data_IF_119142417734
#
_entry.id   IF_119142417734
#
_cell.length_a   1.000
_cell.length_b   1.000
_cell.length_c   1.000
_cell.angle_alpha   90.00
_cell.angle_beta   90.00
_cell.angle_gamma   90.00
#
_symmetry.space_group_name_H-M   'P 1'
#
loop_
_entity.id
_entity.type
_entity.pdbx_description
1 polymer ?
#
# COMPACT_ATOMS: atom_id res chain seq x y z
N UNK A 1 18.21 -18.96 39.67
CA UNK A 1 18.58 -19.79 38.56
C UNK A 1 17.26 -20.00 38.46
N UNK A 2 15.68 -20.36 38.87
CA UNK A 2 15.04 -20.65 38.67
C UNK A 2 13.84 -19.76 38.28
N UNK A 3 14.44 -18.70 38.89
CA UNK A 3 13.93 -16.87 38.83
C UNK A 3 13.64 -17.25 36.82
N UNK A 4 15.11 -16.53 36.60
CA UNK A 4 15.36 -16.64 35.61
C UNK A 4 15.01 -17.31 34.34
N UNK A 5 15.20 -18.67 34.43
CA UNK A 5 14.48 -19.81 33.55
C UNK A 5 13.19 -19.34 33.56
N UNK A 6 12.31 -19.27 34.30
CA UNK A 6 10.73 -18.84 34.45
C UNK A 6 10.38 -17.59 33.36
N UNK A 7 11.25 -16.12 33.50
CA UNK A 7 10.95 -15.35 33.26
C UNK A 7 11.29 -15.59 31.65
N UNK A 8 12.32 -16.55 31.18
CA UNK A 8 12.94 -16.55 29.68
C UNK A 8 11.67 -17.36 28.99
N UNK A 9 11.09 -18.32 29.50
CA UNK A 9 10.52 -18.65 29.14
C UNK A 9 8.78 -18.77 28.73
N UNK A 10 8.59 -17.21 29.72
CA UNK A 10 7.08 -16.85 29.66
C UNK A 10 7.94 -15.70 28.40
N UNK A 11 8.80 -15.24 28.41
CA UNK A 11 9.17 -13.98 26.95
C UNK A 11 9.49 -14.64 25.40
N UNK A 12 10.11 -16.13 25.62
CA UNK A 12 9.61 -17.17 24.41
C UNK A 12 8.15 -17.59 23.82
N UNK A 13 7.59 -17.80 24.95
CA UNK A 13 6.12 -18.21 24.91
C UNK A 13 5.46 -16.88 23.91
N UNK A 14 5.75 -15.75 25.44
CA UNK A 14 5.03 -14.36 24.81
C UNK A 14 5.50 -14.07 23.21
N UNK A 15 6.57 -14.08 22.81
CA UNK A 15 7.22 -13.83 21.32
C UNK A 15 6.37 -14.98 20.34
N UNK A 16 6.58 -16.34 20.56
CA UNK A 16 6.09 -17.28 20.22
C UNK A 16 4.45 -16.48 19.57
N UNK A 17 3.77 -16.56 20.80
CA UNK A 17 2.03 -15.95 20.23
C UNK A 17 1.86 -14.81 19.93
N UNK A 18 2.87 -13.75 19.92
CA UNK A 18 2.56 -12.60 18.99
C UNK A 18 2.89 -12.99 17.79
N UNK A 19 4.43 -13.42 17.37
CA UNK A 19 4.07 -14.07 15.90
C UNK A 19 3.17 -14.74 15.34
N UNK A 20 2.53 -15.73 16.02
CA UNK A 20 1.49 -16.47 15.61
C UNK A 20 0.51 -16.36 15.12
N UNK A 21 -0.05 -14.74 16.06
CA UNK A 21 -0.95 -14.51 15.93
C UNK A 21 -0.90 -13.79 14.49
N UNK A 22 -2.20 -14.21 13.83
CA UNK A 22 -2.92 -13.59 12.80
C UNK A 22 -2.67 -11.56 12.15
N UNK A 23 -2.03 -11.36 13.33
CA UNK A 23 -2.25 -9.79 13.60
C UNK A 23 -0.81 -9.54 13.77
N UNK A 24 0.63 -10.04 14.09
CA UNK A 24 1.47 -9.81 13.86
C UNK A 24 2.08 -8.97 12.74
N UNK A 25 2.16 -8.92 11.61
CA UNK A 25 2.16 -8.19 10.67
C UNK A 25 0.99 -7.81 9.40
N UNK A 26 0.10 -7.40 9.71
CA UNK A 26 -1.32 -7.03 8.92
C UNK A 26 -0.99 -5.48 8.79
N UNK A 27 -0.64 -5.05 7.93
CA UNK A 27 -1.08 -3.77 7.42
C UNK A 27 -2.29 -3.69 6.92
N UNK A 28 -2.81 -3.17 7.18
CA UNK A 28 -4.18 -2.33 6.71
C UNK A 28 -4.47 -2.89 5.14
N UNK A 29 -5.39 -3.49 4.71
CA UNK A 29 -5.27 -3.66 3.59
C UNK A 29 -6.48 -2.40 2.42
N UNK A 30 -7.29 -2.21 3.80
CA UNK A 30 -8.33 -1.14 2.72
C UNK A 30 -8.47 -0.34 4.12
N UNK A 31 -7.78 0.52 3.92
CA UNK A 31 -7.51 1.95 5.07
C UNK A 31 -8.02 2.92 3.71
N UNK A 32 -8.24 2.99 2.90
CA UNK A 32 -8.02 4.21 1.86
C UNK A 32 -9.00 5.00 2.23
N UNK A 33 -8.44 6.43 2.00
CA UNK A 33 -8.92 7.60 2.63
C UNK A 33 -10.29 7.50 1.24
N UNK A 34 -11.56 8.20 1.48
CA UNK A 34 -12.08 8.22 1.12
C UNK A 34 -12.36 8.85 0.02
N UNK A 35 -11.22 9.24 -1.22
CA UNK A 35 -11.22 10.33 -2.14
C UNK A 35 -10.09 9.10 -3.11
N UNK A 36 -9.99 9.40 -4.21
CA UNK A 36 -9.37 8.46 -5.09
C UNK A 36 -8.31 8.88 -5.52
N UNK A 37 -7.82 10.36 -4.89
CA UNK A 37 -6.76 11.01 -4.84
C UNK A 37 -5.93 10.48 -3.65
N UNK A 38 -6.70 10.53 -2.90
CA UNK A 38 -6.09 9.14 -1.67
C UNK A 38 -6.05 8.12 -2.05
N UNK A 39 -6.59 7.15 -3.00
CA UNK A 39 -6.78 5.80 -3.28
C UNK A 39 -4.95 5.97 -3.64
N UNK A 40 -4.98 6.25 -4.47
CA UNK A 40 -3.73 6.50 -6.02
C UNK A 40 -2.47 7.00 -5.06
N UNK A 41 -2.57 7.93 -3.72
CA UNK A 41 -1.27 7.98 -3.02
C UNK A 41 -1.19 6.75 -2.26
N UNK A 42 -1.84 6.07 -1.67
CA UNK A 42 -1.57 4.97 -0.85
C UNK A 42 -1.26 3.71 -1.95
N UNK A 43 -2.17 3.81 -3.31
CA UNK A 43 -0.37 2.68 -4.38
C UNK A 43 0.63 3.15 -4.74
N UNK A 44 0.97 4.36 -4.42
CA UNK A 44 2.26 4.58 -4.92
C UNK A 44 2.99 4.75 -4.10
N UNK A 45 2.73 5.27 -2.90
CA UNK A 45 3.26 5.08 -1.40
C UNK A 45 3.43 3.56 -0.48
N UNK A 46 2.15 2.84 -0.95
CA UNK A 46 2.15 1.72 0.13
C UNK A 46 3.09 0.72 -0.96
N UNK A 47 2.81 -0.41 -0.61
CA UNK A 47 3.56 -1.67 -0.86
C UNK A 47 3.30 -2.32 -2.36
N UNK A 48 4.88 -2.34 -2.84
CA UNK A 48 4.90 -2.15 -4.44
C UNK A 48 4.13 -3.61 -5.01
N UNK A 49 3.22 -4.69 -4.30
CA UNK A 49 2.65 -5.64 -4.66
C UNK A 49 1.35 -5.24 -4.90
N UNK A 50 0.75 -3.72 -3.72
CA UNK A 50 -0.53 -3.68 -4.42
C UNK A 50 -0.69 -3.04 -5.13
N UNK A 51 0.08 -1.54 -5.73
CA UNK A 51 -0.53 -1.26 -7.21
C UNK A 51 -0.13 -2.86 -8.34
N UNK A 52 0.76 -3.05 -8.07
CA UNK A 52 0.96 -4.51 -9.43
C UNK A 52 -0.71 -5.26 -9.22
N UNK A 53 -1.32 -5.59 -8.07
CA UNK A 53 -2.84 -6.15 -8.08
C UNK A 53 -3.53 -5.44 -8.55
N UNK A 54 -3.52 -4.31 -8.08
CA UNK A 54 -4.82 -2.92 -8.43
C UNK A 54 -4.42 -2.72 -9.83
N UNK A 55 -3.59 -2.37 -10.61
CA UNK A 55 -3.49 -1.55 -11.72
C UNK A 55 -2.66 -2.28 -12.69
N UNK A 56 -2.32 -3.88 -12.08
CA UNK A 56 -2.10 -5.20 -13.24
C UNK A 56 -0.27 -4.78 -13.47
N UNK A 57 0.46 -3.36 -12.85
CA UNK A 57 1.44 -3.11 -13.17
C UNK A 57 2.18 -2.59 -12.46
N UNK A 58 3.85 -2.40 -12.27
CA UNK A 58 4.48 -1.96 -11.33
C UNK A 58 4.59 -0.50 -11.07
N UNK A 59 4.76 0.43 -9.90
CA UNK A 59 4.74 1.31 -9.52
C UNK A 59 5.54 2.47 -10.18
N UNK A 60 6.74 2.01 -10.60
CA UNK A 60 7.43 2.74 -11.95
C UNK A 60 7.40 2.44 -12.97
N UNK A 61 6.72 2.16 -13.61
CA UNK A 61 5.45 1.30 -15.06
C UNK A 61 4.65 2.59 -15.05
N UNK A 62 3.77 2.52 -13.98
CA UNK A 62 2.57 3.56 -13.61
C UNK A 62 3.03 5.02 -13.53
N UNK A 63 3.82 5.38 -13.14
CA UNK A 63 4.64 6.88 -12.88
C UNK A 63 5.11 7.09 -14.60
N UNK A 64 5.85 6.45 -15.01
CA UNK A 64 6.12 6.74 -16.95
C UNK A 64 5.01 7.25 -17.28
N UNK A 65 4.20 5.52 -17.66
CA UNK A 65 2.91 5.85 -18.21
C UNK A 65 2.40 7.54 -17.87
N UNK A 66 1.69 7.61 -16.45
CA UNK A 66 1.85 9.21 -16.29
C UNK A 66 2.49 10.35 -16.72
N UNK A 67 3.60 10.47 -16.75
CA UNK A 67 4.67 11.07 -17.22
C UNK A 67 4.46 11.07 -18.75
N UNK A 68 4.18 9.85 -19.31
CA UNK A 68 3.99 10.25 -21.11
C UNK A 68 2.69 11.08 -21.28
N UNK A 69 1.37 10.57 -20.51
CA UNK A 69 0.27 11.19 -20.83
C UNK A 69 0.24 12.67 -20.71
N UNK A 70 1.06 13.33 -19.64
CA UNK A 70 0.96 14.90 -19.44
C UNK A 70 2.04 15.70 -20.65
N UNK A 71 2.94 14.92 -21.28
CA UNK A 71 3.58 15.33 -21.96
C UNK A 71 2.99 15.60 -23.51
N UNK A 72 2.02 14.20 -23.88
CA UNK A 72 1.03 14.07 -24.69
C UNK A 72 -0.22 15.53 -24.57
N UNK A 73 -0.05 15.91 -23.55
CA UNK A 73 -0.89 17.04 -23.12
C UNK A 73 -2.15 16.78 -22.46
N UNK A 74 -2.00 15.46 -22.03
CA UNK A 74 -3.24 15.72 -20.76
C UNK A 74 -3.01 16.10 -19.52
N UNK A 75 -4.02 16.49 -19.20
CA UNK A 75 -4.07 17.53 -17.91
C UNK A 75 -5.18 16.89 -16.92
N UNK A 76 -4.81 17.47 -15.54
CA UNK A 76 -5.86 17.43 -14.84
C UNK A 76 -7.08 17.77 -15.31
N UNK A 77 -8.29 16.82 -15.12
CA UNK A 77 -9.82 17.40 -15.16
C UNK A 77 -10.26 18.81 -14.30
N UNK A 78 -11.43 19.39 -14.91
CA UNK A 78 -12.01 20.44 -14.53
C UNK A 78 -12.46 20.27 -13.29
N UNK A 79 -13.03 19.19 -12.91
CA UNK A 79 -12.91 19.22 -11.96
C UNK A 79 -12.25 18.61 -10.67
N UNK A 80 -11.00 18.84 -11.24
CA UNK A 80 -9.99 18.14 -9.82
C UNK A 80 -9.56 17.20 -9.74
N UNK A 81 -9.99 16.23 -10.55
CA UNK A 81 -9.53 14.71 -10.55
C UNK A 81 -7.84 15.05 -11.85
N UNK A 82 -6.64 14.23 -10.39
CA UNK A 82 -5.30 14.26 -11.25
C UNK A 82 -5.09 13.22 -12.63
N UNK A 83 -4.36 13.42 -13.51
CA UNK A 83 -3.88 12.29 -14.41
C UNK A 83 -3.82 11.25 -13.75
N UNK A 84 -3.03 11.39 -13.06
CA UNK A 84 -2.70 9.59 -11.89
C UNK A 84 -3.61 9.09 -11.35
N UNK A 85 -4.63 9.65 -10.88
CA UNK A 85 -6.51 9.46 -10.51
C UNK A 85 -7.14 8.94 -11.92
N UNK A 86 -6.98 9.65 -12.79
CA UNK A 86 -7.75 9.75 -13.95
C UNK A 86 -7.13 8.21 -15.12
N UNK A 87 -5.64 8.07 -15.03
CA UNK A 87 -5.36 6.93 -15.14
C UNK A 87 -5.26 5.70 -14.39
N UNK A 88 -5.53 5.92 -12.91
CA UNK A 88 -5.86 4.83 -12.17
C UNK A 88 -7.45 4.50 -12.80
N UNK A 89 -8.18 5.27 -12.34
CA UNK A 89 -9.68 4.81 -13.07
C UNK A 89 -9.85 4.03 -13.95
N UNK A 90 -9.02 4.71 -14.88
CA UNK A 90 -8.97 3.85 -16.37
C UNK A 90 -8.47 1.93 -16.47
N UNK A 91 -7.63 2.23 -15.36
CA UNK A 91 -7.09 0.60 -15.03
C UNK A 91 -7.80 -0.50 -14.56
N UNK A 92 -8.43 0.48 -13.29
CA UNK A 92 -9.08 -0.42 -12.59
C UNK A 92 -10.06 -1.41 -13.16
#
# INVERSE_FOLDING_TARGET
ILMAASSIIYSVTAAAALYASSWYWKQPYHNSALSGAAWVKELINGHPDRIRTELGMRVHVFLVLVAELRLLGISDSKHGVSVEEQVAIFLY
#
